data_IF_671681999791
#
_entry.id   IF_671681999791
#
_cell.length_a   1.000
_cell.length_b   1.000
_cell.length_c   1.000
_cell.angle_alpha   90.00
_cell.angle_beta   90.00
_cell.angle_gamma   90.00
#
_symmetry.space_group_name_H-M   'P 1'
#
loop_
_entity.id
_entity.type
_entity.pdbx_description
1 polymer ?
#
# COMPACT_ATOMS: atom_id res chain seq x y z
N UNK A 1 -0.44 4.59 -4.86
CA UNK A 1 -1.16 4.53 -5.74
C UNK A 1 -0.77 4.01 -6.69
N UNK A 2 0.29 4.48 -6.94
CA UNK A 2 0.65 4.19 -8.64
C UNK A 2 1.37 2.83 -8.86
N UNK A 3 1.87 1.95 -7.92
CA UNK A 3 1.91 0.50 -8.02
C UNK A 3 0.94 -0.52 -7.43
N UNK A 4 -0.32 0.14 -7.38
CA UNK A 4 -1.43 -0.63 -7.46
C UNK A 4 -1.92 -1.54 -8.24
N UNK A 5 -1.91 -3.06 -7.90
CA UNK A 5 -2.58 -3.76 -8.85
C UNK A 5 -3.98 -4.41 -7.92
N UNK A 6 -4.59 -4.83 -9.36
CA UNK A 6 -5.87 -5.00 -8.97
C UNK A 6 -5.97 -7.07 -9.71
N UNK A 7 -6.01 -7.68 -8.59
CA UNK A 7 -6.55 -8.89 -9.16
C UNK A 7 -7.62 -9.60 -9.86
N UNK A 8 -8.16 -10.82 -10.13
CA UNK A 8 -9.21 -11.14 -11.01
C UNK A 8 -10.80 -11.06 -10.18
N UNK A 9 -10.20 -10.79 -8.98
CA UNK A 9 -11.68 -10.83 -7.98
C UNK A 9 -11.98 -9.07 -7.70
N UNK A 10 -10.97 -8.23 -8.62
CA UNK A 10 -11.74 -6.60 -8.47
C UNK A 10 -11.01 -6.04 -7.35
N UNK A 11 -9.98 -6.90 -6.21
CA UNK A 11 -9.57 -6.10 -5.52
C UNK A 11 -8.21 -5.29 -5.28
N UNK A 12 -8.23 -4.13 -5.24
CA UNK A 12 -7.11 -3.19 -5.10
C UNK A 12 -6.32 -3.18 -4.23
N UNK A 13 -4.86 -3.75 -4.39
CA UNK A 13 -3.90 -4.08 -3.74
C UNK A 13 -2.88 -2.75 -3.99
N UNK A 14 -2.20 -2.03 -2.67
CA UNK A 14 -0.75 -1.25 -2.33
C UNK A 14 -0.49 -1.20 -1.63
N UNK A 15 0.93 -0.44 -1.56
CA UNK A 15 1.58 -0.19 -0.26
C UNK A 15 2.02 1.48 -0.30
N UNK A 16 1.83 1.24 1.41
CA UNK A 16 1.82 3.01 2.08
C UNK A 16 2.87 3.00 2.61
N UNK A 17 3.08 4.09 2.86
CA UNK A 17 4.47 3.98 4.03
C UNK A 17 3.88 4.86 4.65
N UNK A 18 3.32 4.66 5.94
CA UNK A 18 2.61 4.97 7.32
C UNK A 18 3.04 4.50 8.26
N UNK A 19 3.53 5.73 9.34
CA UNK A 19 3.57 5.54 10.43
C UNK A 19 3.00 6.07 11.74
N UNK A 20 1.11 5.93 11.35
CA UNK A 20 0.25 5.85 12.21
C UNK A 20 -0.06 4.44 13.29
N UNK A 21 -0.67 4.56 14.30
CA UNK A 21 -0.92 3.17 14.88
C UNK A 21 -2.15 3.15 15.63
N UNK A 22 -3.34 2.79 14.97
CA UNK A 22 -2.95 1.44 14.09
C UNK A 22 -2.57 2.17 12.78
N UNK A 23 -2.14 1.61 11.99
CA UNK A 23 -2.37 1.41 10.34
C UNK A 23 -3.32 1.94 10.04
N UNK A 24 -3.20 3.28 8.95
CA UNK A 24 -3.43 3.88 7.97
C UNK A 24 -4.46 5.08 9.19
N UNK A 25 -4.66 5.22 10.44
CA UNK A 25 -5.03 5.83 11.30
C UNK A 25 -5.78 6.70 10.59
N UNK A 26 -4.47 8.06 10.09
CA UNK A 26 -4.73 9.38 9.54
C UNK A 26 -6.34 9.40 8.44
N UNK A 27 -5.41 8.45 7.67
CA UNK A 27 -5.98 8.22 6.00
C UNK A 27 -7.24 7.58 5.51
N UNK A 28 -7.33 6.56 6.79
CA UNK A 28 -8.46 5.55 6.92
C UNK A 28 -9.87 6.59 6.41
N UNK A 29 -10.62 7.60 7.29
CA UNK A 29 -11.60 8.23 6.90
C UNK A 29 -11.62 8.23 5.49
N UNK A 30 -10.47 8.81 4.85
CA UNK A 30 -10.58 9.06 3.64
C UNK A 30 -10.75 8.22 2.42
N UNK A 31 -10.20 6.64 2.49
CA UNK A 31 -9.40 5.43 1.83
C UNK A 31 -11.20 5.12 2.12
N UNK A 32 -11.85 5.13 3.19
CA UNK A 32 -13.42 4.25 2.89
C UNK A 32 -14.70 4.90 2.53
N UNK A 33 -14.37 6.70 2.11
CA UNK A 33 -15.29 6.91 1.13
C UNK A 33 -15.21 6.80 -0.14
N UNK A 34 -14.53 5.50 -0.44
CA UNK A 34 -13.82 5.54 -1.98
C UNK A 34 -13.95 3.71 -2.21
N UNK A 35 -13.81 3.26 -0.78
CA UNK A 35 -13.20 1.50 -0.80
C UNK A 35 -13.89 1.01 0.11
N UNK A 36 -14.11 0.13 -0.17
CA UNK A 36 -14.10 -1.01 0.81
C UNK A 36 -12.67 -1.45 1.71
N UNK A 37 -12.37 -1.72 2.86
CA UNK A 37 -10.81 -1.68 2.72
C UNK A 37 -11.58 -3.29 3.75
N UNK A 38 -10.81 -4.13 2.38
CA UNK A 38 -10.64 -5.58 2.78
C UNK A 38 -9.01 -6.30 3.62
N UNK A 39 -8.30 -5.55 3.79
CA UNK A 39 -7.47 -5.75 4.68
C UNK A 39 -6.09 -4.28 4.76
N UNK A 40 -5.76 -4.47 5.40
CA UNK A 40 -4.47 -3.84 6.13
C UNK A 40 -3.69 -4.57 6.82
N UNK A 41 -2.32 -4.82 6.74
CA UNK A 41 -1.35 -5.25 7.29
C UNK A 41 -0.08 -4.60 7.09
N UNK A 42 0.86 -4.91 7.69
CA UNK A 42 2.18 -4.37 7.76
C UNK A 42 3.51 -4.91 7.10
N UNK A 43 3.59 -4.02 6.71
CA UNK A 43 5.04 -4.75 5.45
C UNK A 43 5.88 -5.91 5.36
N UNK A 44 5.95 -6.10 6.81
CA UNK A 44 6.71 -6.90 7.70
C UNK A 44 6.65 -6.56 9.30
N UNK A 45 6.84 -7.58 10.00
CA UNK A 45 6.97 -6.96 11.55
C UNK A 45 8.07 -6.12 12.00
N UNK A 46 7.27 -5.15 12.65
CA UNK A 46 8.11 -3.91 13.31
C UNK A 46 9.42 -3.70 13.77
N UNK A 47 9.82 -4.93 14.39
CA UNK A 47 11.16 -5.56 14.59
C UNK A 47 11.73 -5.57 13.60
N UNK A 48 11.58 -5.44 12.21
CA UNK A 48 12.40 -5.90 11.58
C UNK A 48 12.83 -4.56 10.76
N UNK A 49 12.25 -3.18 11.09
CA UNK A 49 11.84 -2.00 10.59
C UNK A 49 13.10 -1.45 11.18
N UNK A 50 14.17 -0.59 10.73
CA UNK A 50 14.92 0.34 11.04
C UNK A 50 14.87 1.15 12.06
N UNK A 51 13.45 1.44 12.88
CA UNK A 51 13.15 2.29 13.66
C UNK A 51 13.28 1.21 15.35
N UNK A 52 13.16 0.03 14.86
CA UNK A 52 13.98 -0.82 16.04
C UNK A 52 15.49 -1.23 16.33
N UNK A 53 16.02 -0.99 15.26
CA UNK A 53 17.54 -1.16 14.97
C UNK A 53 18.09 0.42 16.00
N UNK A 54 17.40 1.50 16.61
CA UNK A 54 17.75 1.98 17.97
C UNK A 54 18.51 3.46 17.51
N UNK A 55 18.33 4.24 16.51
CA UNK A 55 18.95 5.69 16.53
C UNK A 55 17.90 6.88 15.93
N UNK A 56 16.88 6.44 15.05
CA UNK A 56 15.85 7.42 14.64
C UNK A 56 15.08 6.79 14.10
N UNK A 57 13.90 7.73 15.12
CA UNK A 57 12.04 7.27 14.02
C UNK A 57 12.03 7.31 13.00
N UNK A 58 12.52 8.34 12.07
CA UNK A 58 12.40 8.12 10.99
C UNK A 58 13.14 7.07 9.97
N UNK A 59 14.52 6.09 10.66
CA UNK A 59 14.91 5.58 9.82
C UNK A 59 14.55 4.57 8.97
N UNK A 60 13.21 3.94 8.92
CA UNK A 60 12.00 3.75 7.99
C UNK A 60 11.69 4.30 6.82
N UNK A 61 12.25 5.99 6.70
CA UNK A 61 11.93 6.12 5.32
C UNK A 61 13.13 6.11 4.71
N UNK A 62 14.49 5.62 4.92
CA UNK A 62 15.31 5.08 4.24
C UNK A 62 15.29 4.01 3.83
N UNK A 63 14.29 3.05 4.25
CA UNK A 63 14.31 1.41 3.85
C UNK A 63 13.75 1.08 2.32
N UNK A 64 13.84 0.30 1.67
CA UNK A 64 13.91 -0.57 0.59
C UNK A 64 12.50 -1.82 0.87
N UNK A 65 11.65 -1.31 1.85
CA UNK A 65 10.37 -1.90 2.19
C UNK A 65 9.33 -2.11 1.08
N UNK A 66 9.28 -0.76 0.83
CA UNK A 66 8.22 0.06 -0.32
C UNK A 66 8.42 -0.69 -1.27
N UNK A 67 10.15 -0.33 -1.83
CA UNK A 67 10.28 -0.40 -3.23
C UNK A 67 10.33 -2.30 -3.47
N UNK A 68 10.44 -3.19 -2.62
CA UNK A 68 10.71 -4.70 -2.92
C UNK A 68 8.89 -5.11 -2.82
N UNK A 69 8.18 -4.48 -2.10
CA UNK A 69 6.55 -4.66 -1.96
C UNK A 69 6.06 -4.61 -2.72
N UNK A 70 6.23 -2.91 -3.94
CA UNK A 70 5.73 -2.78 -4.92
C UNK A 70 6.55 -3.66 -6.30
N UNK A 71 7.90 -4.21 -6.07
CA UNK A 71 8.38 -5.02 -7.18
C UNK A 71 7.66 -6.56 -7.12
N UNK A 72 7.41 -6.98 -6.04
CA UNK A 72 6.63 -7.97 -5.42
C UNK A 72 4.71 -7.93 -6.50
N UNK A 73 4.31 -6.60 -5.88
CA UNK A 73 2.71 -6.85 -6.35
C UNK A 73 3.15 -6.53 -8.00
N UNK A 74 4.32 -5.99 -8.42
CA UNK A 74 3.89 -5.49 -10.02
C UNK A 74 4.26 -6.97 -10.51
N UNK A 75 3.82 -8.20 -10.48
CA UNK A 75 3.48 -9.77 -10.46
C UNK A 75 2.50 -10.50 -10.23
N UNK A 76 1.53 -9.22 -9.65
CA UNK A 76 0.38 -10.27 -8.64
C UNK A 76 -0.86 -9.71 -8.97
N UNK A 77 -0.94 -8.97 -10.06
CA UNK A 77 -2.18 -8.28 -11.36
C UNK A 77 -1.83 -7.83 -12.11
N UNK A 78 -3.33 -6.70 -12.56
CA UNK A 78 -3.23 -5.94 -13.42
C UNK A 78 -3.12 -3.99 -12.91
N UNK A 79 -2.78 -3.71 -13.57
CA UNK A 79 -2.90 -2.07 -13.10
C UNK A 79 -3.81 -0.95 -13.10
N UNK A 80 -4.15 -1.08 -11.52
CA UNK A 80 -5.11 -0.20 -10.95
C UNK A 80 -5.48 0.88 -11.81
N UNK A 81 -4.78 2.18 -11.89
CA UNK A 81 -5.12 3.22 -12.54
C UNK A 81 -5.01 3.22 -13.63
N UNK A 82 -5.06 2.06 -14.84
CA UNK A 82 -4.73 1.95 -16.44
C UNK A 82 -6.39 0.99 -16.45
N UNK A 83 -6.89 -0.02 -15.75
CA UNK A 83 -8.42 -0.30 -15.67
C UNK A 83 -9.13 0.94 -15.39
N UNK A 84 -9.19 1.51 -14.07
CA UNK A 84 -9.63 2.71 -14.13
C UNK A 84 -10.04 4.13 -14.95
N UNK A 85 -8.75 4.05 -16.06
CA UNK A 85 -8.82 5.01 -17.00
C UNK A 85 -9.34 4.14 -18.34
N UNK A 86 -9.74 3.13 -18.02
CA UNK A 86 -10.32 2.27 -19.41
C UNK A 86 -11.77 2.51 -19.08
N UNK A 87 -12.15 1.90 -17.69
CA UNK A 87 -13.37 1.59 -17.61
C UNK A 87 -14.25 3.16 -17.36
N UNK A 88 -13.25 4.65 -17.48
CA UNK A 88 -13.57 5.97 -17.60
C UNK A 88 -14.14 6.22 -18.72
N UNK A 89 -13.37 5.63 -19.63
CA UNK A 89 -13.37 5.93 -21.54
C UNK A 89 -14.57 5.04 -21.96
N UNK A 90 -15.27 4.32 -21.11
CA UNK A 90 -16.37 3.48 -21.19
C UNK A 90 -17.60 3.45 -21.21
N UNK A 91 -17.65 4.58 -19.82
CA UNK A 91 -18.62 6.03 -19.66
C UNK A 91 -19.09 7.18 -20.63
#
# INVERSE_FOLDING_TARGET
MQQARVDDAGAATWAETCFCDPPLAEERPYWEEYFDLLSVKDAHSRRNCRHENGIEPWACCDCVCTLRLEEKLRGAGKSFLRELQQQDRQL
#
